data_IF_756343919137
#
_entry.id   IF_756343919137
#
_cell.length_a   1.000
_cell.length_b   1.000
_cell.length_c   1.000
_cell.angle_alpha   90.00
_cell.angle_beta   90.00
_cell.angle_gamma   90.00
#
_symmetry.space_group_name_H-M   'P 1'
#
loop_
_entity.id
_entity.type
_entity.pdbx_description
1 polymer ?
#
# COMPACT_ATOMS: atom_id res chain seq x y z
N UNK A 1 -2.30 22.60 13.67
CA UNK A 1 -3.17 22.26 12.36
C UNK A 1 -2.03 21.74 11.23
N UNK A 2 -2.94 20.59 10.63
CA UNK A 2 -1.90 20.36 9.49
C UNK A 2 -2.58 18.61 9.27
N UNK A 3 -3.18 18.12 9.95
CA UNK A 3 -3.87 16.79 10.09
C UNK A 3 -4.98 17.41 8.41
N UNK A 4 -4.90 16.29 7.38
CA UNK A 4 -5.63 15.91 6.36
C UNK A 4 -6.57 14.90 6.93
N UNK A 5 -7.98 15.47 6.48
CA UNK A 5 -9.28 15.00 6.91
C UNK A 5 -9.74 14.20 5.96
N UNK A 6 -10.14 14.43 4.88
CA UNK A 6 -10.56 13.98 3.28
C UNK A 6 -9.31 13.52 2.91
N UNK A 7 -10.17 12.40 1.65
CA UNK A 7 -9.49 11.55 0.90
C UNK A 7 -9.08 13.18 -0.87
N UNK A 8 -7.76 13.21 -0.85
CA UNK A 8 -7.67 14.16 -2.09
C UNK A 8 -7.24 13.38 -3.33
N UNK A 9 -7.23 13.96 -4.27
CA UNK A 9 -7.14 13.93 -5.47
C UNK A 9 -6.09 15.20 -6.24
N UNK A 10 -4.87 14.48 -6.80
CA UNK A 10 -4.13 15.85 -7.86
C UNK A 10 -5.06 16.32 -8.77
N UNK A 11 -5.10 17.39 -9.04
CA UNK A 11 -6.02 18.05 -10.33
C UNK A 11 -4.40 18.51 -11.26
N UNK A 12 -4.36 18.26 -12.17
CA UNK A 12 -3.12 18.82 -12.76
C UNK A 12 -3.42 19.97 -13.73
N UNK A 13 -4.65 20.68 -13.92
CA UNK A 13 -5.63 22.10 -14.31
C UNK A 13 -4.96 22.75 -13.41
N UNK A 14 -5.17 22.98 -12.15
CA UNK A 14 -4.96 23.89 -11.03
C UNK A 14 -3.53 23.67 -10.67
N UNK A 15 -2.70 22.69 -10.85
CA UNK A 15 -2.39 22.04 -9.88
C UNK A 15 -1.56 22.05 -8.36
N UNK A 16 -3.18 21.72 -8.33
CA UNK A 16 -3.63 21.61 -6.47
C UNK A 16 -3.90 19.74 -6.10
N UNK A 17 -3.93 19.72 -5.09
CA UNK A 17 -4.92 19.07 -4.42
C UNK A 17 -6.20 19.19 -3.96
N UNK A 18 -7.21 18.45 -4.66
CA UNK A 18 -8.19 18.74 -4.65
C UNK A 18 -9.07 17.81 -3.51
N UNK A 19 -9.99 17.74 -2.51
CA UNK A 19 -10.88 17.09 -1.66
C UNK A 19 -11.78 16.23 -2.90
N UNK A 20 -11.89 15.21 -2.54
CA UNK A 20 -12.83 14.29 -2.97
C UNK A 20 -13.96 13.31 -1.86
N UNK A 21 -14.82 12.97 -2.40
CA UNK A 21 -15.31 11.51 -1.17
C UNK A 21 -14.49 10.46 -1.31
N UNK A 22 -15.18 9.40 -0.67
CA UNK A 22 -14.51 8.47 -0.37
C UNK A 22 -14.88 7.54 -1.61
N UNK A 23 -16.30 7.40 -2.17
CA UNK A 23 -16.36 6.73 -3.59
C UNK A 23 -15.83 7.07 -4.27
N UNK A 24 -15.49 8.37 -5.07
CA UNK A 24 -14.91 8.65 -5.82
C UNK A 24 -13.34 8.45 -5.47
N UNK A 25 -12.47 8.88 -4.64
CA UNK A 25 -11.00 8.09 -4.28
C UNK A 25 -11.42 6.23 -4.40
N UNK A 26 -12.21 5.54 -4.01
CA UNK A 26 -11.88 4.06 -4.09
C UNK A 26 -12.22 3.99 -5.45
N UNK A 27 -13.05 4.50 -6.71
CA UNK A 27 -13.51 4.72 -7.61
C UNK A 27 -11.93 4.89 -8.37
N UNK A 28 -11.27 5.22 -8.45
CA UNK A 28 -10.38 6.19 -8.89
C UNK A 28 -9.34 5.22 -8.89
N UNK A 29 -8.76 4.24 -7.60
CA UNK A 29 -7.99 3.78 -7.11
C UNK A 29 -8.07 2.31 -7.70
N UNK A 30 -9.87 2.01 -8.24
CA UNK A 30 -10.36 0.78 -8.60
C UNK A 30 -9.92 0.48 -10.01
N UNK A 31 -9.96 1.95 -11.05
CA UNK A 31 -9.71 2.33 -12.18
C UNK A 31 -8.47 1.83 -12.70
N UNK A 32 -7.95 2.12 -11.96
CA UNK A 32 -6.08 2.07 -12.36
C UNK A 32 -5.99 0.88 -11.92
N UNK A 33 -5.89 0.11 -10.65
CA UNK A 33 -5.36 -1.60 -10.52
C UNK A 33 -5.98 -2.30 -11.56
N UNK A 34 -7.22 -2.33 -11.84
CA UNK A 34 -8.11 -2.87 -13.06
C UNK A 34 -7.78 -2.93 -14.16
N UNK A 35 -6.88 -1.61 -14.74
CA UNK A 35 -6.17 -1.49 -16.05
C UNK A 35 -4.77 -1.96 -16.23
N UNK A 36 -4.16 -2.08 -15.01
CA UNK A 36 -2.98 -3.02 -15.62
C UNK A 36 -3.30 -4.33 -16.19
N UNK A 37 -2.33 -4.43 -16.98
CA UNK A 37 -2.37 -5.87 -18.10
C UNK A 37 -1.58 -7.18 -17.31
N UNK A 38 -1.11 -6.91 -15.98
CA UNK A 38 -0.81 -8.23 -15.03
C UNK A 38 -0.81 -7.12 -13.26
N UNK A 39 -1.24 -8.39 -12.22
CA UNK A 39 -1.51 -7.69 -11.20
C UNK A 39 -0.26 -7.55 -10.69
N UNK A 40 1.33 -8.15 -11.23
CA UNK A 40 2.61 -8.28 -10.35
C UNK A 40 3.02 -6.81 -10.87
N UNK A 41 1.83 -5.69 -12.19
CA UNK A 41 2.62 -3.94 -11.89
C UNK A 41 2.51 -3.49 -11.03
N UNK A 42 1.42 -4.14 -9.83
CA UNK A 42 1.06 -2.98 -8.82
C UNK A 42 2.43 -3.70 -7.64
N UNK A 43 2.59 -3.06 -6.84
CA UNK A 43 3.21 -2.50 -5.81
C UNK A 43 2.83 -1.91 -4.72
N UNK A 44 2.72 -3.03 -3.62
CA UNK A 44 2.01 -2.39 -2.24
C UNK A 44 2.57 -2.36 -1.06
N UNK A 45 3.26 -1.15 -0.58
CA UNK A 45 3.66 -0.92 0.36
C UNK A 45 3.25 -0.80 2.07
N UNK A 46 3.60 -1.58 3.05
CA UNK A 46 2.63 -1.19 4.33
C UNK A 46 3.80 -0.56 5.49
N UNK A 47 3.56 -0.13 6.38
CA UNK A 47 4.15 0.92 7.30
C UNK A 47 3.97 -0.55 8.56
N UNK A 48 5.50 -0.22 9.25
CA UNK A 48 5.68 -0.90 10.63
C UNK A 48 4.81 -0.36 11.70
N UNK A 49 3.83 0.63 11.42
CA UNK A 49 3.08 1.98 11.96
C UNK A 49 1.72 1.42 11.90
N UNK A 50 1.17 0.55 11.39
CA UNK A 50 -0.18 -0.19 10.86
C UNK A 50 -0.06 -1.10 11.85
N UNK A 51 -1.65 -1.65 12.67
CA UNK A 51 -2.20 -2.25 13.65
C UNK A 51 -1.84 -4.04 12.62
N UNK A 52 -1.50 -4.97 13.20
CA UNK A 52 -1.20 -6.01 12.72
C UNK A 52 -2.76 -6.30 12.60
N UNK A 53 -4.03 -6.59 12.80
CA UNK A 53 -5.14 -6.81 12.51
C UNK A 53 -5.34 -5.77 10.70
N UNK A 54 -4.38 -4.63 10.87
CA UNK A 54 -4.50 -3.47 9.19
C UNK A 54 -3.54 -4.20 8.60
N UNK A 55 -2.88 -4.49 8.75
CA UNK A 55 -1.86 -5.43 8.30
C UNK A 55 -1.99 -6.69 7.55
N UNK A 56 -2.80 -7.28 8.13
CA UNK A 56 -3.45 -8.68 7.58
C UNK A 56 -4.37 -8.15 7.02
N UNK A 57 -5.38 -7.72 7.02
CA UNK A 57 -6.27 -7.12 5.76
C UNK A 57 -5.75 -6.95 4.66
N UNK A 58 -5.00 -5.77 4.64
CA UNK A 58 -4.34 -5.44 3.77
C UNK A 58 -3.37 -6.08 2.48
N UNK A 59 -2.36 -6.92 3.25
CA UNK A 59 -2.08 -8.45 2.74
C UNK A 59 -3.10 -9.48 1.97
N UNK A 60 -4.26 -9.65 2.65
CA UNK A 60 -5.02 -10.69 2.05
C UNK A 60 -5.79 -9.89 0.58
N UNK A 61 -5.75 -8.42 1.02
CA UNK A 61 -6.09 -7.66 -0.18
C UNK A 61 -5.55 -8.23 -1.63
N UNK A 62 -4.27 -7.38 -1.67
CA UNK A 62 -2.96 -7.40 -2.13
C UNK A 62 -3.01 -9.24 -2.72
N UNK A 63 -2.82 -10.06 -1.88
CA UNK A 63 -3.23 -11.44 -2.69
C UNK A 63 -4.07 -11.98 -3.08
N UNK A 64 -5.53 -11.06 -2.86
CA UNK A 64 -6.74 -11.65 -3.18
C UNK A 64 -6.60 -10.73 -4.83
N UNK A 65 -6.20 -9.73 -4.85
CA UNK A 65 -5.91 -8.82 -5.85
C UNK A 65 -4.68 -9.51 -7.28
N UNK A 66 -4.60 -10.51 -7.21
CA UNK A 66 -3.18 -11.85 -7.47
C UNK A 66 -1.84 -11.54 -7.71
N UNK A 67 -0.90 -10.76 -6.57
CA UNK A 67 -0.14 -10.64 -6.43
C UNK A 67 0.87 -10.91 -4.64
N UNK A 68 2.21 -10.96 -5.09
CA UNK A 68 2.74 -11.05 -3.30
C UNK A 68 3.50 -9.95 -3.41
N UNK A 69 3.72 -9.35 -4.01
CA UNK A 69 4.50 -8.06 -4.38
C UNK A 69 3.96 -6.52 -3.32
N UNK A 70 4.66 -7.13 -1.40
CA UNK A 70 4.17 -6.55 -0.63
C UNK A 70 5.74 -6.36 -0.04
N UNK A 71 6.14 -5.52 0.22
CA UNK A 71 7.26 -4.82 0.69
C UNK A 71 7.14 -4.09 2.07
N UNK A 72 7.39 -4.33 2.81
CA UNK A 72 7.34 -3.26 4.11
C UNK A 72 8.87 -2.84 4.94
N UNK A 73 8.70 -1.69 5.54
CA UNK A 73 9.71 -0.94 5.82
C UNK A 73 10.96 -1.92 6.98
N UNK A 74 10.63 -2.83 7.27
CA UNK A 74 11.38 -4.07 7.41
C UNK A 74 12.01 -4.52 6.92
N UNK A 75 11.74 -4.76 5.54
CA UNK A 75 12.69 -5.17 4.64
C UNK A 75 13.85 -4.45 4.87
N UNK A 76 13.73 -2.91 4.84
CA UNK A 76 14.95 -2.29 4.92
C UNK A 76 16.04 -2.04 6.08
N UNK A 77 14.64 -2.64 7.17
CA UNK A 77 15.73 -1.98 8.40
C UNK A 77 16.19 -3.38 8.94
N UNK A 78 15.48 -4.83 8.72
CA UNK A 78 15.40 -6.03 9.29
C UNK A 78 15.50 -7.33 8.82
N UNK A 79 15.57 -7.26 7.64
CA UNK A 79 15.60 -8.61 6.74
C UNK A 79 17.28 -8.98 6.53
N UNK A 80 18.33 -8.06 6.52
CA UNK A 80 19.34 -9.26 6.90
C UNK A 80 19.43 -9.54 8.24
N UNK A 81 19.42 -8.96 9.47
CA UNK A 81 18.71 -9.54 10.98
C UNK A 81 18.42 -10.65 10.42
N UNK A 82 16.77 -10.78 10.07
CA UNK A 82 15.98 -12.19 9.88
C UNK A 82 16.88 -13.36 9.29
N UNK A 83 17.57 -12.85 7.83
CA UNK A 83 18.33 -13.67 7.64
C UNK A 83 19.03 -14.49 7.97
N UNK A 84 20.13 -13.93 8.67
CA UNK A 84 21.48 -14.51 9.57
C UNK A 84 20.65 -14.93 10.95
N UNK A 85 19.54 -14.72 11.39
CA UNK A 85 18.99 -15.26 12.83
C UNK A 85 18.64 -16.68 12.34
N UNK A 86 17.54 -17.02 10.79
CA UNK A 86 17.14 -18.01 10.71
C UNK A 86 18.26 -19.26 10.67
N UNK A 87 19.31 -18.80 10.57
CA UNK A 87 20.13 -19.80 9.94
C UNK A 87 20.71 -20.50 11.24
N UNK A 88 20.85 -19.75 12.28
CA UNK A 88 21.40 -19.54 13.68
C UNK A 88 20.68 -20.47 15.04
N UNK A 89 19.32 -19.85 14.64
CA UNK A 89 18.51 -19.66 15.93
C UNK A 89 17.47 -20.52 15.43
N UNK A 90 16.74 -20.68 14.51
CA UNK A 90 15.56 -21.05 13.47
C UNK A 90 14.79 -19.64 13.33
#
# INVERSE_FOLDING_TARGET
QGRITHPMRYDAESDHYVPVSWDEAFSLVAKHLNQLDSPHQAEFYTSGRASNEAAFLYQLFVRAFGTNNFPDCSNMCHEASAIGMKDTIG
#
